data_IF_919283610939
#
_entry.id   IF_919283610939
#
_cell.length_a   1.000
_cell.length_b   1.000
_cell.length_c   1.000
_cell.angle_alpha   90.00
_cell.angle_beta   90.00
_cell.angle_gamma   90.00
#
_symmetry.space_group_name_H-M   'P 1'
#
loop_
_entity.id
_entity.type
_entity.pdbx_description
1 polymer ?
#
# COMPACT_ATOMS: atom_id res chain seq x y z
N UNK A 1 -10.14 12.28 8.64
CA UNK A 1 -9.16 10.83 8.68
C UNK A 1 -9.36 9.77 9.60
N UNK A 2 -9.52 8.93 9.62
CA UNK A 2 -10.29 7.54 10.51
C UNK A 2 -8.94 7.30 10.93
N UNK A 3 -9.22 7.39 11.96
CA UNK A 3 -7.74 7.20 13.19
C UNK A 3 -7.99 5.36 13.65
N UNK A 4 -7.07 4.39 13.39
CA UNK A 4 -7.59 3.10 14.02
C UNK A 4 -6.90 2.86 15.11
N UNK A 5 -7.58 2.49 16.47
CA UNK A 5 -7.07 2.25 18.08
C UNK A 5 -6.34 0.68 17.96
N UNK A 6 -5.38 0.23 18.14
CA UNK A 6 -4.98 -1.07 18.40
C UNK A 6 -4.33 -1.64 19.56
N UNK A 7 -4.94 -2.94 19.95
CA UNK A 7 -3.93 -3.32 21.64
C UNK A 7 -3.06 -4.33 21.00
N UNK A 8 -1.51 -4.14 20.75
CA UNK A 8 -0.44 -4.90 20.61
C UNK A 8 -0.49 -5.69 22.41
N UNK A 9 -0.69 -6.85 22.31
CA UNK A 9 0.19 -7.47 23.64
C UNK A 9 -0.15 -9.09 23.66
N UNK A 10 0.75 -9.92 24.23
CA UNK A 10 0.02 -11.00 24.79
C UNK A 10 -1.10 -10.89 25.92
N UNK A 11 -1.76 -11.95 26.37
CA UNK A 11 -2.35 -11.78 27.52
C UNK A 11 -2.13 -11.44 28.89
N UNK A 12 -0.65 -11.31 28.91
CA UNK A 12 -0.02 -10.66 29.84
C UNK A 12 1.03 -9.74 30.14
N UNK A 13 1.52 -9.23 28.76
CA UNK A 13 1.93 -7.62 29.06
C UNK A 13 0.87 -6.62 28.75
N UNK A 14 1.71 -5.44 29.40
CA UNK A 14 0.59 -4.16 29.35
C UNK A 14 0.22 -3.95 27.91
N UNK A 15 -0.79 -4.20 27.58
CA UNK A 15 -2.21 -3.95 26.82
C UNK A 15 -1.80 -2.76 25.90
N UNK A 16 -0.45 -2.81 25.07
CA UNK A 16 0.06 -1.16 24.40
C UNK A 16 -1.13 -1.04 23.54
N UNK A 17 -2.14 0.33 23.30
CA UNK A 17 -2.64 1.10 22.41
C UNK A 17 -1.96 1.77 21.50
N UNK A 18 -1.85 1.22 20.22
CA UNK A 18 -1.69 2.03 18.89
C UNK A 18 -2.63 2.36 18.20
N UNK A 19 -2.05 3.92 18.12
CA UNK A 19 -2.98 4.77 16.95
C UNK A 19 -2.24 5.19 15.88
N UNK A 20 -2.89 4.21 14.49
CA UNK A 20 -2.58 4.63 13.61
C UNK A 20 -3.46 4.49 12.18
N UNK A 21 -2.88 4.70 11.20
CA UNK A 21 -3.47 4.79 10.03
C UNK A 21 -2.18 3.99 8.51
N UNK A 22 -1.81 3.91 9.00
CA UNK A 22 -0.57 2.93 8.35
C UNK A 22 -0.76 1.81 7.83
N UNK A 23 -1.20 1.55 6.68
CA UNK A 23 -1.94 0.47 6.00
C UNK A 23 -0.66 -1.00 6.27
N UNK A 24 0.17 -0.93 6.25
CA UNK A 24 1.51 -1.96 6.83
C UNK A 24 1.02 -2.36 8.57
N UNK A 25 1.36 -1.31 9.06
CA UNK A 25 0.86 -1.43 10.18
C UNK A 25 0.06 -2.23 11.15
N UNK A 26 -1.11 -1.72 10.01
CA UNK A 26 -2.43 -2.22 10.27
C UNK A 26 -2.84 -3.91 10.48
N UNK A 27 -2.33 -3.84 9.14
CA UNK A 27 -1.84 -5.60 8.55
C UNK A 27 -1.24 -6.28 9.25
N UNK A 28 0.10 -5.94 9.58
CA UNK A 28 0.62 -6.79 10.12
C UNK A 28 0.06 -6.94 11.66
N UNK A 29 -1.09 -6.26 12.30
CA UNK A 29 -0.85 -6.34 13.46
C UNK A 29 -2.71 -7.33 13.74
N UNK A 30 -3.35 -7.74 12.68
CA UNK A 30 -4.27 -8.48 12.50
C UNK A 30 -3.44 -10.30 12.49
N UNK A 31 -4.13 -10.88 13.41
CA UNK A 31 -3.61 -12.02 13.26
C UNK A 31 -4.55 -13.15 12.21
N UNK A 32 -3.56 -13.61 11.11
CA UNK A 32 -4.04 -14.02 9.86
C UNK A 32 -3.13 -15.54 10.05
N UNK A 33 -4.06 -16.78 9.77
CA UNK A 33 -3.48 -17.85 9.84
C UNK A 33 -3.64 -18.54 8.52
N UNK A 34 -4.04 -17.74 7.58
CA UNK A 34 -4.25 -18.24 6.25
C UNK A 34 -2.94 -18.43 5.40
N UNK A 35 -2.16 -18.70 4.98
CA UNK A 35 -1.27 -18.86 4.43
C UNK A 35 -1.22 -17.33 3.18
N UNK A 36 -2.49 -18.00 1.76
CA UNK A 36 -2.87 -16.83 0.96
C UNK A 36 -2.65 -15.30 1.24
N UNK A 37 -3.28 -15.43 2.71
CA UNK A 37 -3.60 -13.76 3.06
C UNK A 37 -2.35 -13.10 3.58
N UNK A 38 -1.63 -13.68 4.01
CA UNK A 38 -0.35 -13.56 4.47
C UNK A 38 0.96 -12.87 3.35
N UNK A 39 0.47 -13.56 2.19
CA UNK A 39 0.87 -12.40 1.14
C UNK A 39 0.40 -11.26 0.67
N UNK A 40 -0.63 -11.12 0.97
CA UNK A 40 -1.58 -9.94 0.67
C UNK A 40 -0.27 -8.99 1.80
N UNK A 41 -0.36 -9.03 3.65
CA UNK A 41 0.85 -8.45 4.32
C UNK A 41 1.56 -8.59 3.73
N UNK A 42 2.22 -9.04 3.99
CA UNK A 42 3.88 -8.96 2.82
C UNK A 42 4.00 -8.46 1.76
N UNK A 43 2.54 -8.22 0.42
CA UNK A 43 2.64 -6.72 -0.56
C UNK A 43 2.90 -5.86 0.13
N UNK A 44 2.24 -5.08 1.34
CA UNK A 44 1.88 -4.01 1.77
C UNK A 44 3.51 -3.84 2.96
N UNK A 45 4.19 -4.69 3.39
CA UNK A 45 5.18 -4.61 3.81
C UNK A 45 6.45 -4.11 3.02
N UNK A 46 6.49 -5.01 1.95
CA UNK A 46 7.38 -4.71 0.96
C UNK A 46 7.24 -3.38 0.86
N UNK A 47 5.64 -2.55 0.13
CA UNK A 47 5.77 -1.18 0.14
C UNK A 47 6.07 -0.57 0.24
N UNK A 48 5.88 -0.63 2.09
CA UNK A 48 6.55 0.07 2.84
C UNK A 48 8.30 0.14 3.54
N UNK A 49 8.44 -0.74 2.83
CA UNK A 49 9.78 -1.46 2.85
C UNK A 49 10.75 -0.06 1.63
N UNK A 50 10.13 -0.74 0.71
CA UNK A 50 10.83 0.08 -0.57
C UNK A 50 10.08 1.94 -0.82
N UNK A 51 9.34 2.24 -0.69
CA UNK A 51 8.80 3.56 -0.67
C UNK A 51 8.46 4.51 0.41
N UNK A 52 7.40 3.86 1.58
CA UNK A 52 7.34 4.10 2.79
C UNK A 52 5.94 4.64 2.55
N UNK A 53 5.34 4.79 1.48
CA UNK A 53 4.14 5.46 0.76
C UNK A 53 3.26 4.14 0.05
N UNK A 54 1.86 4.38 0.25
CA UNK A 54 1.03 3.56 -0.29
C UNK A 54 0.66 2.12 -0.05
N UNK A 55 1.16 1.99 1.14
CA UNK A 55 0.49 0.58 1.57
C UNK A 55 -0.95 -0.17 2.03
N UNK A 56 -1.13 1.51 2.24
CA UNK A 56 -2.96 0.87 2.22
C UNK A 56 -3.41 0.48 0.47
N UNK A 57 -2.72 1.14 -0.41
CA UNK A 57 -3.43 1.35 -1.91
C UNK A 57 -3.24 0.03 -2.66
N UNK A 58 -1.59 -0.51 -2.19
CA UNK A 58 -1.47 -1.89 -2.82
C UNK A 58 -2.27 -2.88 -2.41
N UNK A 59 -2.35 -3.07 -0.89
CA UNK A 59 -3.31 -3.82 -0.11
C UNK A 59 -4.40 -3.72 -1.01
N UNK A 60 -5.32 -2.91 -1.12
CA UNK A 60 -6.62 -2.86 -1.77
C UNK A 60 -6.44 -3.27 -3.10
N UNK A 61 -6.09 -2.56 -3.38
CA UNK A 61 -5.43 -2.98 -5.77
C UNK A 61 -5.30 -4.52 -5.35
N UNK A 62 -4.93 -4.95 -4.47
CA UNK A 62 -4.42 -6.81 -5.15
C UNK A 62 -5.36 -7.38 -4.39
N UNK A 63 -5.60 -6.80 -3.48
CA UNK A 63 -7.31 -7.40 -2.81
C UNK A 63 -8.37 -7.05 -4.08
N UNK A 64 -8.65 -6.22 -4.80
CA UNK A 64 -9.57 -6.13 -5.62
C UNK A 64 -9.18 -6.85 -7.49
N UNK A 65 -7.74 -6.62 -7.62
CA UNK A 65 -7.39 -7.88 -8.42
C UNK A 65 -8.09 -9.44 -8.47
N UNK A 66 -7.52 -9.66 -7.18
CA UNK A 66 -8.27 -11.07 -6.67
C UNK A 66 -9.72 -11.06 -6.90
N UNK A 67 -10.58 -10.28 -6.30
CA UNK A 67 -11.59 -10.35 -6.58
C UNK A 67 -12.23 -10.45 -7.32
N UNK A 68 -11.94 -9.68 -8.65
CA UNK A 68 -12.28 -9.99 -10.19
C UNK A 68 -11.78 -11.23 -10.84
N UNK A 69 -10.44 -11.92 -10.35
CA UNK A 69 -9.90 -12.82 -10.41
C UNK A 69 -10.92 -14.53 -10.09
N UNK A 70 -11.67 -14.15 -9.00
CA UNK A 70 -12.15 -15.52 -8.77
C UNK A 70 -13.26 -15.30 -9.43
N UNK A 71 -14.20 -14.41 -10.02
CA UNK A 71 -15.18 -14.63 -11.20
C UNK A 71 -14.86 -15.16 -12.61
N UNK A 72 -13.45 -14.86 -12.96
CA UNK A 72 -12.72 -15.30 -14.36
C UNK A 72 -12.54 -16.50 -13.74
N UNK A 73 -12.09 -17.42 -13.00
CA UNK A 73 -11.80 -18.42 -12.40
C UNK A 73 -13.26 -19.48 -12.36
N UNK A 74 -14.10 -18.75 -11.85
CA UNK A 74 -15.41 -19.59 -11.48
C UNK A 74 -16.09 -19.56 -13.00
N UNK A 75 -15.67 -18.56 -14.41
CA UNK A 75 -16.69 -18.42 -15.27
C UNK A 75 -15.36 -19.39 -16.41
N UNK A 76 -14.62 -21.01 -15.50
CA UNK A 76 -13.83 -21.54 -16.09
C UNK A 76 -12.43 -21.19 -16.82
N UNK A 77 -11.88 -19.72 -17.14
CA UNK A 77 -10.81 -18.94 -16.90
C UNK A 77 -9.42 -19.55 -16.47
N UNK A 78 -8.52 -19.72 -17.12
CA UNK A 78 -7.29 -20.72 -16.33
C UNK A 78 -6.78 -20.07 -16.30
N UNK A 79 -5.88 -19.38 -14.78
CA UNK A 79 -5.16 -19.21 -13.91
C UNK A 79 -3.89 -18.11 -14.46
N UNK A 80 -3.77 -18.84 -15.06
CA UNK A 80 -2.27 -18.19 -16.13
C UNK A 80 -2.82 -17.64 -16.80
N UNK A 81 -3.65 -17.60 -17.74
CA UNK A 81 -3.97 -16.86 -18.76
C UNK A 81 -4.41 -15.53 -18.41
N UNK A 82 -5.31 -15.38 -16.71
CA UNK A 82 -5.44 -14.35 -15.96
C UNK A 82 -4.19 -13.00 -15.60
N UNK A 83 -3.36 -14.14 -15.25
CA UNK A 83 -1.93 -13.69 -15.02
C UNK A 83 -0.92 -12.62 -15.95
N UNK A 84 -0.83 -13.90 -17.18
CA UNK A 84 -0.98 -12.81 -18.62
C UNK A 84 -1.50 -11.70 -19.02
N UNK A 85 -2.82 -11.43 -18.52
CA UNK A 85 -3.44 -10.65 -18.59
C UNK A 85 -2.94 -8.98 -17.69
N UNK A 86 -3.08 -9.41 -16.82
CA UNK A 86 -2.11 -9.17 -15.25
C UNK A 86 -1.14 -8.44 -15.84
N UNK A 87 -0.16 -8.96 -16.66
CA UNK A 87 1.74 -8.89 -16.65
C UNK A 87 1.36 -7.64 -18.05
N UNK A 88 0.38 -8.05 -18.85
CA UNK A 88 0.00 -6.84 -20.08
C UNK A 88 -0.32 -5.85 -19.39
N UNK A 89 -1.33 -5.86 -18.55
CA UNK A 89 -2.25 -4.25 -17.85
C UNK A 89 -0.92 -3.59 -17.11
N UNK A 90 0.20 -4.61 -16.63
CA UNK A 90 0.94 -3.72 -15.85
C UNK A 90 2.22 -2.62 -16.81
N UNK A 91 2.42 -3.37 -17.75
CA UNK A 91 3.13 -2.66 -18.80
C UNK A 91 2.89 -1.73 -18.97
N UNK A 92 1.70 -1.70 -19.54
CA UNK A 92 0.62 -0.57 -20.65
C UNK A 92 0.64 0.17 -19.36
N UNK A 93 -0.19 0.30 -18.17
CA UNK A 93 -0.16 1.17 -16.64
C UNK A 93 1.06 1.86 -16.47
N UNK A 94 2.47 1.04 -16.39
CA UNK A 94 4.15 1.97 -16.08
C UNK A 94 4.50 2.51 -17.42
N UNK A 95 4.02 2.37 -18.50
CA UNK A 95 4.92 3.01 -20.23
C UNK A 95 3.77 4.38 -19.59
N UNK A 96 2.21 4.58 -19.42
CA UNK A 96 1.36 5.79 -19.52
C UNK A 96 1.89 6.70 -18.24
N UNK A 97 2.15 5.63 -17.24
CA UNK A 97 2.85 6.79 -15.53
C UNK A 97 3.98 7.25 -16.10
N UNK A 98 5.20 6.85 -16.76
CA UNK A 98 6.05 7.36 -17.49
C UNK A 98 5.90 8.57 -18.29
N UNK A 99 4.78 8.05 -19.12
CA UNK A 99 4.84 9.13 -20.76
C UNK A 99 4.12 10.31 -19.79
N UNK A 100 3.60 10.18 -18.73
CA UNK A 100 2.87 11.28 -18.67
C UNK A 100 3.43 12.12 -16.98
N UNK A 101 4.77 11.35 -16.78
CA UNK A 101 5.45 12.03 -15.14
C UNK A 101 5.81 13.16 -15.67
N UNK A 102 5.67 14.36 -14.74
CA UNK A 102 6.53 15.79 -14.88
C UNK A 102 7.97 15.67 -14.72
N UNK A 103 8.60 15.72 -15.67
CA UNK A 103 10.42 15.73 -14.88
C UNK A 103 10.66 16.87 -15.11
N UNK A 104 11.33 17.48 -13.84
CA UNK A 104 11.83 18.88 -13.76
C UNK A 104 12.93 18.99 -13.02
N UNK A 105 14.29 17.70 -13.34
CA UNK A 105 15.06 17.63 -12.94
C UNK A 105 16.34 18.85 -13.40
N UNK A 106 16.24 19.14 -14.45
CA UNK A 106 16.94 20.42 -15.12
C UNK A 106 16.58 21.80 -14.46
N UNK A 107 15.41 22.00 -13.91
CA UNK A 107 15.40 23.56 -13.06
C UNK A 107 15.22 22.73 -11.76
N UNK A 108 16.27 23.92 -10.95
CA UNK A 108 16.82 23.74 -9.81
C UNK A 108 15.42 23.92 -8.70
N UNK A 109 15.18 25.33 -9.56
CA UNK A 109 13.34 25.86 -8.18
C UNK A 109 11.88 24.82 -8.55
N UNK A 110 11.59 24.57 -9.91
CA UNK A 110 10.61 23.41 -9.85
C UNK A 110 10.94 22.19 -9.54
N UNK A 111 11.95 21.64 -9.40
CA UNK A 111 12.85 19.98 -8.80
C UNK A 111 12.05 20.74 -7.03
N UNK A 112 12.77 21.83 -6.52
CA UNK A 112 12.53 22.05 -5.17
C UNK A 112 10.94 22.18 -4.73
N UNK A 113 10.06 22.74 -5.28
CA UNK A 113 8.75 22.61 -5.43
C UNK A 113 7.95 21.77 -5.63
N UNK A 114 8.67 20.65 -6.72
CA UNK A 114 8.12 18.77 -6.75
C UNK A 114 8.09 18.07 -5.62
N UNK A 115 9.72 18.30 -4.86
CA UNK A 115 9.81 17.68 -3.33
C UNK A 115 9.10 18.08 -2.39
N UNK A 116 8.42 19.39 -2.23
CA UNK A 116 7.69 19.99 -0.97
C UNK A 116 6.43 19.45 -1.51
N UNK A 117 6.02 19.10 -2.65
CA UNK A 117 4.89 18.83 -2.83
C UNK A 117 4.48 17.58 -2.69
N UNK A 118 5.40 16.54 -3.10
CA UNK A 118 5.36 15.06 -2.80
C UNK A 118 5.77 14.91 -1.02
N UNK A 119 6.59 15.52 -0.44
CA UNK A 119 6.53 15.60 0.90
C UNK A 119 5.12 16.45 1.42
N UNK A 120 4.37 17.18 1.42
CA UNK A 120 2.98 17.26 1.73
C UNK A 120 2.18 16.28 1.33
N UNK A 121 2.05 15.89 0.20
CA UNK A 121 1.27 14.46 -0.09
C UNK A 121 1.37 13.45 1.26
N UNK A 122 2.97 13.22 1.16
CA UNK A 122 3.19 12.00 2.15
C UNK A 122 2.62 12.29 3.74
N UNK A 123 3.09 13.60 3.92
CA UNK A 123 2.45 13.55 5.51
C UNK A 123 1.14 14.35 5.45
N UNK A 124 0.54 14.76 4.40
CA UNK A 124 -1.11 14.71 5.13
C UNK A 124 -2.07 13.37 5.01
N UNK A 125 -1.10 12.33 4.40
CA UNK A 125 -1.85 11.24 4.74
C UNK A 125 -1.29 10.52 5.99
N UNK A 126 -0.39 11.15 6.78
CA UNK A 126 0.09 10.05 8.08
C UNK A 126 -0.51 10.97 9.08
N UNK A 127 -0.81 10.58 10.33
CA UNK A 127 -0.58 10.76 11.65
C UNK A 127 0.19 11.13 12.37
N UNK A 128 0.92 12.15 11.98
CA UNK A 128 1.95 12.82 12.48
C UNK A 128 1.57 12.32 14.31
N UNK A 129 2.67 12.17 14.76
CA UNK A 129 2.71 12.35 16.20
C UNK A 129 3.27 13.79 16.75
N UNK A 130 2.01 14.43 17.52
CA UNK A 130 2.65 15.11 18.30
C UNK A 130 3.11 14.88 19.39
N UNK A 131 4.33 15.03 19.59
CA UNK A 131 4.89 14.89 20.60
C UNK A 131 4.86 16.22 21.41
N UNK A 132 4.04 16.24 21.98
CA UNK A 132 4.36 17.38 23.53
C UNK A 132 5.25 17.24 24.21
N UNK A 133 6.02 17.47 24.29
CA UNK A 133 6.94 17.79 25.84
C UNK A 133 6.19 18.35 26.59
#
# INVERSE_FOLDING_TARGET
MDKILQSLGDENSRKRIVVTNDGATILQSIFVDNPAAKILIDISKTQDEEVGDGTTTVAVLAGELLREAEQLVLAKIHPQIIIQGWRKAREVAKKVLVDNAFDNFDDPEAFKQDLKNIAMTTLSSKLLKSERE
#
